data_IF_187169878158
#
_entry.id   IF_187169878158
#
_cell.length_a   1.000
_cell.length_b   1.000
_cell.length_c   1.000
_cell.angle_alpha   90.00
_cell.angle_beta   90.00
_cell.angle_gamma   90.00
#
_symmetry.space_group_name_H-M   'P 1'
#
loop_
_entity.id
_entity.type
_entity.pdbx_description
1 polymer ?
#
# COMPACT_ATOMS: atom_id res chain seq x y z
N UNK A 1 -21.68 25.16 -38.21
CA UNK A 1 -20.91 25.42 -37.35
C UNK A 1 -19.58 24.13 -37.24
N UNK A 2 -18.69 24.00 -37.48
CA UNK A 2 -17.33 23.16 -37.20
C UNK A 2 -17.25 22.92 -35.85
N UNK A 3 -17.49 22.25 -35.36
CA UNK A 3 -16.56 22.12 -33.96
C UNK A 3 -15.26 22.01 -34.14
N UNK A 4 -13.97 23.53 -33.54
CA UNK A 4 -12.80 23.62 -33.70
C UNK A 4 -12.77 22.30 -32.44
N UNK A 5 -11.28 21.63 -32.82
CA UNK A 5 -10.58 20.62 -31.66
C UNK A 5 -9.89 21.66 -30.58
N UNK A 6 -10.62 21.30 -29.89
CA UNK A 6 -9.99 21.67 -28.48
C UNK A 6 -8.65 21.28 -28.36
N UNK A 7 -7.31 21.60 -29.01
CA UNK A 7 -6.30 21.55 -28.74
C UNK A 7 -5.94 21.97 -27.49
N UNK A 8 -5.93 20.72 -26.62
CA UNK A 8 -5.22 20.97 -25.15
C UNK A 8 -3.62 21.13 -25.24
N UNK A 9 -3.70 22.61 -25.17
CA UNK A 9 -2.25 23.13 -24.89
C UNK A 9 -1.24 22.32 -23.91
N UNK A 10 -1.23 21.04 -24.05
CA UNK A 10 0.09 20.32 -22.99
C UNK A 10 0.97 21.39 -22.39
N UNK A 11 0.69 22.05 -21.37
CA UNK A 11 1.42 23.27 -21.29
C UNK A 11 3.32 22.10 -21.16
N UNK A 12 4.32 22.59 -21.60
CA UNK A 12 5.24 22.14 -22.20
C UNK A 12 6.27 22.54 -20.86
N UNK A 13 6.13 20.97 -20.01
CA UNK A 13 6.75 20.79 -18.44
C UNK A 13 7.83 21.28 -18.86
N UNK A 14 8.54 22.25 -18.04
CA UNK A 14 10.29 22.69 -17.76
C UNK A 14 11.11 21.30 -17.71
N UNK A 15 12.38 21.75 -18.44
CA UNK A 15 13.13 20.74 -18.59
C UNK A 15 13.67 20.64 -16.64
N UNK A 16 13.68 21.23 -15.79
CA UNK A 16 13.78 21.50 -14.36
C UNK A 16 13.09 20.38 -13.57
N UNK A 17 11.40 20.73 -14.07
CA UNK A 17 10.28 19.83 -13.54
C UNK A 17 10.64 18.63 -14.10
N UNK A 18 10.68 17.97 -15.39
CA UNK A 18 10.93 16.39 -15.42
C UNK A 18 12.18 15.95 -14.93
N UNK A 19 13.33 17.36 -14.70
CA UNK A 19 14.61 16.36 -13.69
C UNK A 19 14.52 16.00 -12.49
N UNK A 20 13.77 17.15 -11.79
CA UNK A 20 13.45 16.89 -10.33
C UNK A 20 11.92 15.25 -10.30
N UNK A 21 11.65 15.54 -10.91
CA UNK A 21 10.70 13.74 -10.97
C UNK A 21 11.12 12.89 -11.02
N UNK A 22 12.19 12.91 -12.33
CA UNK A 22 13.13 11.44 -12.27
C UNK A 22 13.66 11.13 -10.99
N UNK A 23 14.59 12.25 -10.74
CA UNK A 23 15.70 12.32 -9.58
C UNK A 23 14.83 11.49 -8.44
N UNK A 24 13.56 12.18 -8.13
CA UNK A 24 12.40 11.73 -6.78
C UNK A 24 11.89 9.89 -7.12
N UNK A 25 11.61 10.09 -8.38
CA UNK A 25 11.67 8.58 -8.93
C UNK A 25 12.85 7.62 -8.84
N UNK A 26 13.84 7.76 -8.94
CA UNK A 26 14.53 7.00 -8.99
C UNK A 26 15.38 6.81 -7.40
N UNK A 27 15.15 7.95 -6.58
CA UNK A 27 15.41 7.78 -4.95
C UNK A 27 14.13 6.87 -4.13
N UNK A 28 12.67 7.23 -4.58
CA UNK A 28 11.49 6.28 -4.61
C UNK A 28 12.29 5.00 -4.79
N UNK A 29 12.38 4.87 -5.99
CA UNK A 29 12.66 3.17 -6.86
C UNK A 29 13.75 2.63 -5.67
N UNK A 30 14.53 3.45 -5.69
CA UNK A 30 16.41 2.90 -4.67
C UNK A 30 15.20 2.52 -3.24
N UNK A 31 14.29 3.38 -2.60
CA UNK A 31 13.89 2.62 -1.36
C UNK A 31 13.36 1.75 -1.26
N UNK A 32 12.55 1.57 -2.11
CA UNK A 32 11.50 0.38 -2.42
C UNK A 32 12.42 -0.95 -2.40
N UNK A 33 13.48 -0.55 -3.01
CA UNK A 33 14.31 -1.67 -3.48
C UNK A 33 15.27 -2.13 -2.38
N UNK A 34 15.20 -1.38 -1.85
CA UNK A 34 16.16 -1.65 0.07
C UNK A 34 15.81 -2.21 0.41
N UNK A 35 14.09 -1.69 0.72
CA UNK A 35 13.19 -2.03 1.98
C UNK A 35 13.08 -3.66 1.15
N UNK A 36 12.84 -4.02 0.69
CA UNK A 36 12.46 -5.40 -0.34
C UNK A 36 14.33 -5.95 0.46
N UNK A 37 15.33 -5.65 -0.30
CA UNK A 37 16.72 -6.50 0.38
C UNK A 37 16.84 -6.75 1.55
N UNK A 38 16.31 -5.72 2.52
CA UNK A 38 16.62 -5.52 4.10
C UNK A 38 15.57 -6.84 4.36
N UNK A 39 14.41 -6.37 3.63
CA UNK A 39 13.39 -7.55 4.68
C UNK A 39 13.80 -9.12 4.25
N UNK A 40 14.42 -9.36 2.95
CA UNK A 40 15.10 -10.66 2.37
C UNK A 40 16.44 -10.95 4.04
N UNK A 41 17.09 -9.92 3.72
CA UNK A 41 18.48 -10.09 4.51
C UNK A 41 18.15 -10.20 6.01
N UNK A 42 16.60 -9.81 6.51
CA UNK A 42 16.08 -10.29 7.92
C UNK A 42 15.81 -11.47 8.23
N UNK A 43 15.35 -11.92 7.11
CA UNK A 43 15.32 -14.30 7.36
C UNK A 43 16.60 -14.37 7.71
N UNK A 44 17.60 -14.01 7.50
CA UNK A 44 18.81 -14.66 7.88
C UNK A 44 19.37 -14.64 9.37
N UNK A 45 18.81 -13.63 10.03
CA UNK A 45 19.34 -13.14 11.36
C UNK A 45 17.85 -13.90 12.45
N UNK A 46 16.78 -14.52 11.89
CA UNK A 46 16.08 -15.23 12.31
C UNK A 46 16.59 -16.55 12.78
N UNK A 47 16.34 -16.96 13.77
CA UNK A 47 16.95 -18.36 14.95
C UNK A 47 15.52 -19.11 13.99
N UNK A 48 16.30 -20.24 13.34
CA UNK A 48 15.38 -21.58 13.44
C UNK A 48 15.71 -22.66 14.18
N UNK A 49 14.33 -22.95 15.11
CA UNK A 49 14.90 -23.94 15.67
C UNK A 49 14.14 -24.97 15.54
N UNK A 50 12.73 -24.74 14.65
CA UNK A 50 11.71 -26.30 14.13
C UNK A 50 11.41 -25.36 12.94
N UNK A 51 10.60 -26.76 11.79
CA UNK A 51 10.67 -26.37 10.60
C UNK A 51 9.24 -25.29 10.43
N UNK A 52 8.33 -25.71 11.57
CA UNK A 52 7.13 -24.57 11.68
C UNK A 52 7.79 -23.35 11.53
N UNK A 53 8.50 -22.43 12.41
CA UNK A 53 9.61 -21.42 12.21
C UNK A 53 10.19 -20.66 10.46
N UNK A 54 10.42 -22.00 9.84
CA UNK A 54 10.54 -21.37 8.35
C UNK A 54 9.40 -21.53 7.59
N UNK A 55 8.23 -22.01 7.69
CA UNK A 55 7.14 -21.39 7.28
C UNK A 55 6.50 -19.93 7.47
N UNK A 56 6.44 -19.92 8.66
CA UNK A 56 6.45 -18.79 9.87
C UNK A 56 7.18 -17.69 8.48
N UNK A 57 8.11 -17.77 8.71
CA UNK A 57 9.48 -16.37 8.20
C UNK A 57 9.57 -16.77 6.58
N UNK A 58 9.10 -17.65 6.46
CA UNK A 58 8.72 -17.19 4.63
C UNK A 58 7.27 -16.58 4.50
N UNK A 59 6.50 -17.39 5.30
CA UNK A 59 4.93 -16.32 5.11
C UNK A 59 4.87 -14.78 5.09
N UNK A 60 5.66 -14.44 6.19
CA UNK A 60 5.82 -13.49 6.50
C UNK A 60 6.58 -12.42 5.55
N UNK A 61 8.12 -12.92 5.30
CA UNK A 61 8.87 -12.14 4.23
C UNK A 61 7.35 -12.24 2.92
N UNK A 62 7.09 -12.98 2.53
CA UNK A 62 6.19 -12.73 1.10
C UNK A 62 5.39 -12.17 1.57
N UNK A 63 4.58 -11.92 2.76
CA UNK A 63 3.46 -10.98 2.98
C UNK A 63 3.74 -9.65 2.56
N UNK A 64 4.89 -9.50 3.60
CA UNK A 64 5.91 -7.71 3.07
C UNK A 64 6.32 -7.99 1.94
N UNK A 65 7.26 -8.36 1.36
CA UNK A 65 7.08 -8.05 -0.15
C UNK A 65 6.56 -8.13 -1.02
N UNK A 66 4.85 -8.95 -0.52
CA UNK A 66 3.68 -8.07 -1.56
C UNK A 66 3.36 -6.73 -1.06
N UNK A 67 3.31 -6.60 0.18
CA UNK A 67 2.93 -5.04 -0.20
C UNK A 67 3.73 -3.97 0.01
N UNK A 68 5.24 -4.12 0.43
CA UNK A 68 5.99 -3.29 -0.40
C UNK A 68 5.93 -3.04 -1.92
N UNK A 69 5.66 -4.23 -2.48
CA UNK A 69 5.77 -4.28 -3.92
C UNK A 69 4.70 -3.94 -4.83
N UNK A 70 3.09 -3.78 -3.86
CA UNK A 70 1.81 -3.30 -4.30
C UNK A 70 2.00 -1.92 -4.05
N UNK A 71 2.28 -1.25 -3.08
CA UNK A 71 2.46 0.37 -2.84
C UNK A 71 3.74 0.71 -3.69
N UNK A 72 4.60 0.16 -4.08
CA UNK A 72 5.93 0.60 -5.06
C UNK A 72 4.78 0.54 -6.41
N UNK A 73 4.20 -0.25 -6.99
CA UNK A 73 3.20 -0.50 -7.99
C UNK A 73 2.42 1.17 -8.04
N UNK A 74 1.83 1.41 -7.21
CA UNK A 74 0.59 1.98 -6.77
C UNK A 74 1.66 3.22 -6.96
N UNK A 75 2.79 3.67 -6.30
CA UNK A 75 3.54 5.13 -6.29
C UNK A 75 4.11 5.18 -7.15
N UNK A 76 4.77 4.52 -7.97
CA UNK A 76 5.39 4.24 -9.61
C UNK A 76 4.80 4.77 -10.71
N UNK A 77 3.66 4.58 -10.83
CA UNK A 77 2.25 5.14 -11.61
C UNK A 77 2.26 6.69 -11.78
N UNK A 78 2.52 7.15 -10.50
CA UNK A 78 2.63 8.90 -10.26
C UNK A 78 3.62 9.16 -11.13
N UNK A 79 4.57 8.75 -11.17
CA UNK A 79 5.42 9.49 -11.60
C UNK A 79 5.88 8.89 -13.82
N UNK A 80 5.01 8.15 -13.81
CA UNK A 80 4.59 7.65 -15.46
C UNK A 80 3.04 8.43 -16.06
N UNK A 81 2.55 8.87 -15.42
CA UNK A 81 1.43 9.44 -15.84
C UNK A 81 1.63 10.93 -15.88
N UNK A 82 2.01 11.75 -14.70
CA UNK A 82 1.86 12.96 -13.87
C UNK A 82 3.07 14.18 -14.11
N UNK A 83 3.23 15.18 -15.17
CA UNK A 83 4.28 15.63 -14.72
C UNK A 83 4.22 17.00 -13.96
N UNK A 84 3.29 17.17 -13.25
CA UNK A 84 3.46 18.34 -12.08
C UNK A 84 3.86 17.34 -10.60
N UNK A 85 4.93 17.83 -9.99
CA UNK A 85 5.47 17.43 -8.92
C UNK A 85 5.60 18.71 -8.43
N UNK A 86 4.47 18.91 -7.32
CA UNK A 86 4.51 20.03 -5.94
C UNK A 86 5.04 19.96 -5.00
N UNK A 87 5.24 21.01 -4.29
CA UNK A 87 6.15 20.64 -2.86
C UNK A 87 5.51 19.54 -2.25
N UNK A 88 3.91 19.77 -1.91
CA UNK A 88 3.37 19.00 -0.90
C UNK A 88 3.37 17.07 -1.11
N UNK A 89 3.31 17.20 -2.56
CA UNK A 89 3.51 15.45 -3.36
C UNK A 89 4.77 14.88 -2.86
N UNK A 90 6.20 15.89 -2.97
CA UNK A 90 7.10 15.52 -2.59
C UNK A 90 7.62 15.39 -0.94
N UNK A 91 6.77 15.88 -0.21
CA UNK A 91 6.73 16.08 1.06
C UNK A 91 6.57 14.41 1.65
N UNK A 92 4.77 14.04 0.76
CA UNK A 92 4.15 12.41 1.08
C UNK A 92 5.04 11.71 0.49
N UNK A 93 5.80 11.95 -0.63
CA UNK A 93 6.57 10.50 -0.91
C UNK A 93 7.75 10.75 -0.05
N UNK A 94 8.19 11.49 0.53
CA UNK A 94 9.57 11.84 1.09
C UNK A 94 8.96 10.97 2.59
N UNK A 95 7.90 10.94 3.36
CA UNK A 95 7.22 10.55 4.26
C UNK A 95 6.69 8.93 4.26
N UNK A 96 6.11 8.93 2.80
CA UNK A 96 5.95 7.92 2.55
C UNK A 96 8.12 6.80 2.40
N UNK A 97 9.05 7.45 1.62
CA UNK A 97 9.83 6.66 1.58
C UNK A 97 10.31 5.83 3.07
N UNK A 98 10.31 7.48 3.86
CA UNK A 98 10.90 7.12 5.52
C UNK A 98 9.81 5.58 5.90
N UNK A 99 8.67 5.96 5.90
CA UNK A 99 7.89 4.43 6.57
C UNK A 99 8.55 3.41 6.00
N UNK A 100 8.48 3.20 4.44
CA UNK A 100 8.84 2.23 3.83
C UNK A 100 10.24 1.49 4.38
N UNK A 101 11.64 2.38 4.40
CA UNK A 101 12.48 1.91 4.55
C UNK A 101 12.81 1.46 6.38
N UNK A 102 12.08 2.14 7.04
CA UNK A 102 11.71 1.29 8.44
C UNK A 102 11.00 -0.12 8.25
N UNK A 103 10.25 -0.24 7.29
CA UNK A 103 9.08 -1.51 7.67
C UNK A 103 9.63 -3.06 7.73
N UNK A 104 11.31 -3.10 7.18
CA UNK A 104 12.32 -4.28 7.74
C UNK A 104 12.66 -4.35 9.08
N UNK A 105 12.75 -3.37 9.55
CA UNK A 105 13.22 -3.18 11.06
C UNK A 105 11.87 -3.58 11.93
N UNK A 106 10.72 -2.80 11.51
CA UNK A 106 9.51 -3.43 12.51
C UNK A 106 9.24 -4.91 12.10
N UNK A 107 8.83 -5.37 11.02
CA UNK A 107 9.31 -6.87 10.27
C UNK A 107 10.05 -8.05 11.46
N UNK A 108 11.35 -6.93 11.47
CA UNK A 108 12.58 -8.19 12.71
C UNK A 108 11.57 -7.86 13.93
N UNK A 109 11.53 -6.40 14.43
CA UNK A 109 10.88 -6.82 15.86
C UNK A 109 9.48 -8.10 15.98
N UNK A 110 8.48 -7.94 14.62
CA UNK A 110 8.00 -9.02 14.86
C UNK A 110 8.07 -10.64 14.92
N UNK A 111 9.19 -10.51 13.90
CA UNK A 111 9.78 -12.27 14.22
C UNK A 111 10.07 -12.68 15.31
N UNK A 112 10.99 -11.47 16.39
CA UNK A 112 11.54 -11.65 18.02
C UNK A 112 10.16 -12.23 18.90
N UNK A 113 9.05 -11.08 18.19
CA UNK A 113 7.83 -11.49 18.96
C UNK A 113 7.00 -13.16 19.03
N UNK A 114 7.46 -13.76 17.82
CA UNK A 114 6.96 -14.83 17.45
C UNK A 114 7.78 -16.27 17.78
N UNK A 115 8.94 -15.75 17.74
CA UNK A 115 10.00 -16.74 18.87
C UNK A 115 9.82 -16.86 20.18
N UNK A 116 9.25 -16.28 20.70
CA UNK A 116 8.66 -16.50 22.14
C UNK A 116 9.54 -15.38 22.96
N UNK A 117 9.34 -14.41 22.42
CA UNK A 117 10.43 -13.29 23.01
C UNK A 117 9.47 -12.74 23.56
N UNK A 118 9.18 -12.44 25.81
CA UNK A 118 8.56 -11.90 25.95
C UNK A 118 8.71 -10.49 26.08
N UNK A 119 9.40 -9.49 25.54
CA UNK A 119 10.26 -8.53 25.21
C UNK A 119 8.50 -7.37 25.45
N UNK A 120 8.54 -6.53 25.90
CA UNK A 120 7.65 -5.84 26.03
C UNK A 120 7.41 -4.85 24.72
N UNK A 121 8.81 -4.64 24.13
CA UNK A 121 8.79 -4.00 22.72
C UNK A 121 8.08 -4.79 21.76
N UNK A 122 8.08 -6.00 21.65
CA UNK A 122 8.19 -7.08 20.61
C UNK A 122 6.61 -7.36 20.12
N UNK A 123 5.95 -7.23 21.86
CA UNK A 123 4.62 -7.12 21.81
C UNK A 123 4.05 -5.51 20.98
N UNK A 124 4.60 -4.69 21.62
CA UNK A 124 4.07 -3.60 21.20
C UNK A 124 4.53 -2.88 19.37
N UNK A 125 5.53 -3.91 19.21
CA UNK A 125 5.78 -3.59 17.87
C UNK A 125 4.81 -4.56 17.02
N UNK A 126 4.14 -5.97 17.18
CA UNK A 126 3.03 -6.52 16.48
C UNK A 126 2.05 -5.61 16.90
N UNK A 127 1.53 -5.33 17.85
CA UNK A 127 0.11 -4.56 18.69
C UNK A 127 -0.10 -3.17 17.63
N UNK A 128 1.34 -2.64 17.30
CA UNK A 128 1.10 -1.13 17.28
C UNK A 128 1.64 -0.59 15.80
N UNK A 129 3.03 -0.96 16.09
CA UNK A 129 3.99 -0.36 15.37
C UNK A 129 3.83 -0.73 13.72
N UNK A 130 3.53 -2.23 13.56
CA UNK A 130 3.21 -2.41 12.16
C UNK A 130 1.91 -2.02 11.93
N UNK A 131 0.93 -2.29 12.04
CA UNK A 131 -0.12 -2.21 11.63
C UNK A 131 -0.38 -0.15 11.69
N UNK A 132 0.09 0.42 12.68
CA UNK A 132 0.51 2.03 12.24
C UNK A 132 1.02 2.51 11.21
N UNK A 133 2.08 1.69 10.76
CA UNK A 133 2.93 2.11 10.09
C UNK A 133 2.75 1.90 8.37
N UNK A 134 1.55 0.64 8.50
CA UNK A 134 0.93 0.39 7.41
C UNK A 134 -0.17 0.87 6.81
N UNK A 135 -1.00 1.24 7.78
CA UNK A 135 -1.77 2.34 7.97
C UNK A 135 -1.85 3.57 7.48
N UNK A 136 -0.68 4.23 7.97
CA UNK A 136 -0.33 5.57 7.63
C UNK A 136 0.42 5.53 6.15
N UNK A 137 1.19 4.67 5.67
CA UNK A 137 0.97 4.04 4.50
C UNK A 137 0.55 4.26 3.58
N UNK A 138 -0.94 3.55 3.89
CA UNK A 138 -1.79 3.92 2.73
C UNK A 138 -2.52 4.80 2.83
N UNK A 139 -2.25 5.34 3.77
CA UNK A 139 -3.43 6.86 3.85
C UNK A 139 -2.13 8.23 3.10
N UNK A 140 -1.04 7.62 3.28
CA UNK A 140 0.02 8.59 2.32
C UNK A 140 -0.41 8.24 0.56
N UNK A 141 -0.87 6.95 0.65
CA UNK A 141 -0.77 6.49 -0.45
C UNK A 141 -2.18 6.97 -0.94
N UNK A 142 -3.36 6.91 -0.57
CA UNK A 142 -4.21 7.47 -0.66
C UNK A 142 -4.72 8.77 -0.81
N UNK A 143 -3.96 9.62 0.01
CA UNK A 143 -3.69 10.85 0.16
C UNK A 143 -2.95 11.72 -1.17
N UNK A 144 -1.85 10.86 -1.86
CA UNK A 144 -1.52 11.21 -3.18
C UNK A 144 -2.55 10.92 -4.57
N UNK A 145 -3.17 9.53 -4.26
CA UNK A 145 -4.24 9.38 -5.43
C UNK A 145 -5.69 10.88 -5.36
N UNK A 146 -5.89 11.06 -4.19
CA UNK A 146 -6.84 12.28 -3.78
C UNK A 146 -6.10 13.70 -4.27
N UNK A 147 -4.86 13.89 -4.09
CA UNK A 147 -3.88 15.54 -4.46
C UNK A 147 -4.02 15.27 -6.02
N UNK A 148 -3.77 13.98 -6.85
CA UNK A 148 -3.95 13.71 -8.25
C UNK A 148 -5.24 14.00 -8.74
N UNK A 149 -6.09 13.37 -8.38
CA UNK A 149 -7.12 13.69 -9.03
C UNK A 149 -7.44 15.01 -8.65
N UNK A 150 -7.11 15.92 -7.91
CA UNK A 150 -7.93 17.44 -7.80
C UNK A 150 -7.10 18.15 -8.39
N UNK A 151 -5.71 17.47 -9.31
CA UNK A 151 -5.05 18.33 -10.01
C UNK A 151 -5.44 17.94 -11.60
N UNK A 152 -5.38 16.81 -11.97
CA UNK A 152 -5.44 16.11 -13.10
C UNK A 152 -7.48 16.08 -13.73
N UNK A 153 -8.40 16.79 -13.14
CA UNK A 153 -9.58 16.96 -13.35
C UNK A 153 -9.79 17.73 -14.88
N UNK A 154 -10.35 16.91 -15.62
CA UNK A 154 -10.51 17.22 -17.03
C UNK A 154 -9.16 17.05 -17.84
N UNK A 155 -7.82 16.77 -17.19
CA UNK A 155 -6.74 16.35 -18.21
C UNK A 155 -6.19 15.35 -18.52
N UNK A 156 -6.77 14.09 -18.16
CA UNK A 156 -6.30 12.93 -17.52
C UNK A 156 -6.96 12.07 -18.32
N UNK A 157 -7.10 11.29 -19.55
CA UNK A 157 -7.79 10.42 -20.25
C UNK A 157 -9.07 9.58 -19.24
N UNK A 158 -10.22 9.25 -19.33
CA UNK A 158 -10.89 8.78 -18.69
C UNK A 158 -10.55 7.11 -18.11
N UNK A 159 -9.96 6.61 -18.89
CA UNK A 159 -9.55 5.37 -18.32
C UNK A 159 -8.40 5.17 -16.87
N UNK A 160 -7.39 5.96 -17.26
CA UNK A 160 -6.40 6.67 -16.49
C UNK A 160 -7.08 7.19 -15.07
N UNK A 161 -7.97 7.87 -15.14
CA UNK A 161 -8.84 8.64 -14.06
C UNK A 161 -9.81 7.57 -13.03
N UNK A 162 -10.20 6.45 -14.05
CA UNK A 162 -10.84 5.61 -12.81
C UNK A 162 -10.04 4.46 -12.22
N UNK A 163 -8.68 3.67 -12.84
CA UNK A 163 -7.66 3.52 -12.21
C UNK A 163 -7.24 4.28 -10.97
N UNK A 164 -6.98 5.30 -11.05
CA UNK A 164 -6.55 6.48 -9.82
C UNK A 164 -7.73 6.29 -8.90
N UNK A 165 -8.77 6.43 -9.15
CA UNK A 165 -9.98 6.61 -8.05
C UNK A 165 -10.40 4.88 -7.42
N UNK A 166 -9.68 3.98 -8.12
CA UNK A 166 -10.06 2.78 -7.76
C UNK A 166 -9.03 2.77 -6.69
N UNK A 167 -8.01 3.03 -7.43
CA UNK A 167 -6.39 2.58 -6.55
C UNK A 167 -6.36 3.13 -5.23
N UNK A 168 -7.17 4.60 -5.09
CA UNK A 168 -7.30 5.20 -3.98
C UNK A 168 -8.33 4.99 -2.74
N UNK A 169 -9.37 4.53 -3.45
CA UNK A 169 -10.00 4.19 -2.84
C UNK A 169 -9.70 2.43 -2.07
N UNK A 170 -8.90 1.78 -2.91
CA UNK A 170 -8.33 0.87 -2.19
C UNK A 170 -7.64 1.05 -1.24
N UNK A 171 -6.46 1.56 -1.36
CA UNK A 171 -5.47 2.21 -0.59
C UNK A 171 -6.52 2.69 1.04
N UNK A 172 -7.40 3.36 0.82
CA UNK A 172 -8.04 3.70 2.10
C UNK A 172 -8.57 2.73 2.73
N UNK A 173 -9.43 1.57 1.94
CA UNK A 173 -9.32 0.16 2.64
C UNK A 173 -8.36 -0.42 3.32
N UNK A 174 -7.29 -0.36 2.91
CA UNK A 174 -6.13 -1.20 3.33
C UNK A 174 -5.81 -0.48 4.52
N UNK A 175 -5.92 1.10 5.27
CA UNK A 175 -5.73 2.14 5.95
C UNK A 175 -6.73 1.77 7.25
N UNK A 176 -7.95 1.63 6.52
CA UNK A 176 -8.95 1.25 7.68
C UNK A 176 -8.72 -0.08 7.94
N UNK A 177 -8.34 -1.02 7.37
CA UNK A 177 -8.37 -2.41 7.59
C UNK A 177 -6.75 -2.73 8.58
N UNK A 178 -5.47 -2.04 8.18
CA UNK A 178 -4.47 -2.17 9.44
C UNK A 178 -4.65 -1.16 10.78
N UNK A 179 -5.09 -0.28 10.11
CA UNK A 179 -5.56 0.77 11.83
C UNK A 179 -6.63 -0.13 12.38
N UNK A 180 -7.78 -0.54 12.00
CA UNK A 180 -8.65 -1.43 12.74
C UNK A 180 -7.72 -2.35 13.28
N UNK A 181 -7.17 -3.23 12.69
CA UNK A 181 -6.11 -4.43 13.11
C UNK A 181 -5.17 -4.14 14.31
N UNK A 182 -5.12 -2.86 15.02
CA UNK A 182 -4.40 -2.47 15.42
C UNK A 182 -5.17 -2.16 16.94
N UNK A 183 -6.48 -2.25 16.83
CA UNK A 183 -7.28 -2.45 18.23
C UNK A 183 -7.94 -3.49 18.32
N UNK A 184 -7.57 -4.30 17.54
CA UNK A 184 -8.31 -5.83 17.72
C UNK A 184 -7.31 -6.62 18.63
N UNK A 185 -7.98 -7.44 19.49
CA UNK A 185 -7.56 -7.88 20.75
C UNK A 185 -6.11 -8.84 20.35
N UNK A 186 -4.97 -8.68 20.82
CA UNK A 186 -4.09 -9.58 20.84
C UNK A 186 -4.26 -11.17 20.84
N UNK A 187 -5.20 -11.49 22.12
CA UNK A 187 -5.59 -12.94 22.60
C UNK A 187 -6.67 -13.57 21.08
N UNK A 188 -6.85 -12.62 20.15
CA UNK A 188 -7.96 -12.92 19.38
C UNK A 188 -6.45 -14.25 18.23
N UNK A 189 -7.36 -15.24 17.48
CA UNK A 189 -7.17 -16.04 17.11
C UNK A 189 -7.33 -16.19 15.55
N UNK A 190 -6.19 -16.65 14.56
CA UNK A 190 -6.93 -16.85 12.95
C UNK A 190 -8.23 -17.62 12.82
N UNK A 191 -7.96 -18.82 13.72
CA UNK A 191 -9.10 -20.23 13.89
C UNK A 191 -10.34 -19.13 14.70
N UNK A 192 -10.27 -18.28 15.51
CA UNK A 192 -11.27 -17.52 15.88
C UNK A 192 -12.21 -16.56 15.09
N UNK A 193 -11.53 -16.07 14.13
CA UNK A 193 -11.71 -14.92 12.94
C UNK A 193 -12.96 -15.80 11.59
N UNK A 194 -11.83 -17.00 11.44
CA UNK A 194 -12.22 -17.36 9.98
C UNK A 194 -13.05 -18.91 10.90
N UNK A 195 -14.36 -18.68 9.96
CA UNK A 195 -15.56 -20.30 10.08
C UNK A 195 -15.08 -21.39 9.60
N UNK A 196 -13.93 -21.53 9.08
CA UNK A 196 -13.77 -22.74 8.52
C UNK A 196 -12.58 -23.24 8.70
N UNK A 197 -12.09 -24.81 8.90
CA UNK A 197 -10.88 -25.20 9.93
C UNK A 197 -9.16 -25.17 8.83
N UNK A 198 -8.65 -24.43 9.62
CA UNK A 198 -7.54 -24.08 9.60
C UNK A 198 -6.35 -24.60 9.75
N UNK A 199 -5.24 -25.74 8.92
CA UNK A 199 -4.37 -26.47 9.54
C UNK A 199 -3.59 -25.84 10.46
N UNK A 200 -2.96 -26.86 11.54
CA UNK A 200 -1.74 -26.20 12.01
C UNK A 200 -0.83 -25.89 11.59
N UNK A 201 0.17 -25.14 11.47
CA UNK A 201 0.29 -24.18 12.95
C UNK A 201 -0.54 -22.46 12.34
N UNK A 202 -1.13 -22.38 11.34
CA UNK A 202 -1.79 -21.35 10.87
C UNK A 202 -2.82 -20.56 11.90
N UNK A 203 -3.66 -21.78 12.42
CA UNK A 203 -4.98 -21.41 13.55
C UNK A 203 -4.23 -20.64 14.34
N UNK A 204 -2.86 -20.84 15.18
CA UNK A 204 -2.80 -20.16 16.64
C UNK A 204 -1.90 -19.10 15.71
N UNK A 205 -2.15 -18.87 14.50
CA UNK A 205 -1.66 -17.31 14.24
C UNK A 205 -2.37 -16.10 15.12
N UNK A 206 -2.13 -15.07 14.97
CA UNK A 206 -2.66 -13.90 15.86
C UNK A 206 -3.47 -13.62 14.62
N UNK A 207 -4.64 -13.03 14.96
CA UNK A 207 -6.17 -12.55 14.20
C UNK A 207 -5.89 -11.77 13.31
N UNK A 208 -4.91 -10.49 13.37
CA UNK A 208 -4.01 -9.08 13.07
C UNK A 208 -3.61 -9.77 11.52
N UNK A 209 -2.82 -11.08 11.62
CA UNK A 209 -2.20 -11.19 10.18
C UNK A 209 -3.51 -11.72 8.88
N UNK A 210 -4.65 -12.48 9.96
CA UNK A 210 -5.52 -12.63 8.90
C UNK A 210 -6.25 -11.54 8.51
N UNK A 211 -6.68 -10.46 9.25
CA UNK A 211 -7.18 -9.45 8.69
C UNK A 211 -6.28 -9.01 7.52
N UNK A 212 -5.10 -8.55 7.47
CA UNK A 212 -3.78 -8.31 6.65
C UNK A 212 -4.27 -8.91 5.31
N UNK A 213 -4.36 -10.32 5.47
CA UNK A 213 -4.56 -11.57 4.10
C UNK A 213 -5.93 -11.17 3.41
N UNK A 214 -6.94 -10.85 4.34
CA UNK A 214 -8.42 -10.86 4.46
C UNK A 214 -8.62 -9.64 3.73
N UNK A 215 -7.58 -8.21 3.74
CA UNK A 215 -7.55 -6.68 3.31
C UNK A 215 -7.26 -6.84 1.87
N UNK A 216 -6.50 -7.81 1.16
CA UNK A 216 -6.54 -8.16 -0.16
C UNK A 216 -7.98 -8.38 -0.93
N UNK A 217 -8.49 -9.16 -0.71
CA UNK A 217 -9.44 -9.95 -0.76
C UNK A 217 -10.96 -8.66 -0.90
N UNK A 218 -10.81 -8.20 0.57
CA UNK A 218 -11.73 -6.81 0.41
C UNK A 218 -11.45 -5.84 -0.38
N UNK A 219 -9.93 -5.42 -0.67
CA UNK A 219 -9.92 -4.50 -1.53
C UNK A 219 -10.16 -4.86 -3.39
N UNK A 220 -9.87 -6.18 -3.48
CA UNK A 220 -10.55 -6.78 -4.86
C UNK A 220 -12.03 -6.91 -5.06
N UNK A 221 -12.78 -6.73 -3.44
CA UNK A 221 -14.20 -6.91 -3.74
C UNK A 221 -15.08 -5.26 -4.42
N UNK A 222 -14.10 -4.42 -3.25
CA UNK A 222 -14.28 -3.03 -3.59
C UNK A 222 -13.94 -2.48 -4.72
N UNK A 223 -13.13 -2.84 -5.74
CA UNK A 223 -12.93 -2.89 -6.97
C UNK A 223 -14.40 -2.93 -7.68
N UNK A 224 -14.99 -3.88 -7.54
CA UNK A 224 -16.60 -4.12 -8.38
C UNK A 224 -17.58 -2.44 -8.40
N UNK A 225 -17.65 -2.34 -7.06
CA UNK A 225 -18.63 -1.33 -6.72
C UNK A 225 -18.08 -0.15 -6.96
N UNK A 226 -17.21 0.05 -6.76
CA UNK A 226 -16.01 1.55 -7.46
C UNK A 226 -16.42 1.34 -8.77
N UNK A 227 -15.80 0.55 -9.60
CA UNK A 227 -15.85 0.21 -11.00
C UNK A 227 -17.60 0.70 -11.68
N UNK A 228 -18.51 0.35 -11.09
CA UNK A 228 -19.47 -0.09 -11.04
C UNK A 228 -20.33 1.14 -11.10
N UNK A 229 -19.91 2.19 -10.35
CA UNK A 229 -20.26 3.47 -9.88
C UNK A 229 -19.61 4.34 -11.03
N UNK A 230 -18.52 4.35 -11.56
CA UNK A 230 -17.83 4.74 -12.19
C UNK A 230 -18.55 4.74 -13.68
N UNK A 231 -18.63 3.19 -14.62
CA UNK A 231 -19.16 3.23 -15.53
C UNK A 231 -20.61 3.89 -15.52
N UNK A 232 -21.45 4.04 -14.50
CA UNK A 232 -22.78 5.09 -14.64
C UNK A 232 -22.31 6.26 -14.79
N UNK A 233 -21.14 7.05 -14.17
CA UNK A 233 -20.94 7.90 -14.17
C UNK A 233 -20.49 8.68 -15.65
N UNK A 234 -19.67 7.78 -16.54
CA UNK A 234 -19.39 7.67 -17.72
C UNK A 234 -20.69 7.69 -18.39
N UNK A 235 -21.53 7.19 -18.26
CA UNK A 235 -22.90 7.21 -19.17
C UNK A 235 -23.36 8.26 -19.07
N UNK A 236 -23.16 8.97 -17.63
CA UNK A 236 -24.10 10.55 -17.72
C UNK A 236 -23.51 11.26 -18.21
N UNK A 237 -21.94 11.56 -18.43
CA UNK A 237 -21.48 12.22 -19.26
C UNK A 237 -21.72 12.54 -20.63
N UNK A 238 -21.44 11.16 -21.21
CA UNK A 238 -21.73 10.87 -22.70
C UNK A 238 -23.32 11.72 -22.95
N UNK A 239 -24.21 11.79 -22.17
CA UNK A 239 -25.58 12.27 -22.62
C UNK A 239 -25.32 13.66 -22.37
N UNK A 240 -24.47 14.69 -22.01
CA UNK A 240 -24.22 15.32 -21.90
C UNK A 240 -23.60 16.78 -22.99
N UNK A 241 -22.87 15.82 -23.54
CA UNK A 241 -22.03 16.27 -25.11
C UNK A 241 -23.08 16.26 -26.19
#
# INVERSE_FOLDING_TARGET
MACQPVVVVVAQESIHQRSERRAIQIITDAVFGLAIGLAAFSLTEYEISAIEDVYFAIGFFFLTFFFISLFWVWVRRFFEDYPILGGAIAGILYILCFLVAILPFIMRLFFTSLSGGTEEVAIVAQQWLYPLDMGTISILVASLHMLFLKQGRGKVPWDEYKHMVTDGYAAFVFAGGFLLSAIAPATLTLADLLFFPIPSPFAELNAKFGVWFILVFIAAIVYVPVELALRRMERTYEYRE
#
